data_IF_286271243048
#
_entry.id   IF_286271243048
#
_cell.length_a   1.000
_cell.length_b   1.000
_cell.length_c   1.000
_cell.angle_alpha   90.00
_cell.angle_beta   90.00
_cell.angle_gamma   90.00
#
_symmetry.space_group_name_H-M   'P 1'
#
loop_
_entity.id
_entity.type
_entity.pdbx_description
1 polymer ?
#
# COMPACT_ATOMS: atom_id res chain seq x y z
N UNK A 1 9.70 36.12 12.10
CA UNK A 1 9.94 35.09 12.51
C UNK A 1 9.14 34.37 12.52
N UNK A 2 9.06 32.27 11.26
CA UNK A 2 8.00 32.05 11.29
C UNK A 2 7.23 31.31 12.73
N UNK A 3 5.55 31.60 12.99
CA UNK A 3 5.15 31.53 13.63
C UNK A 3 5.18 29.54 14.50
N UNK A 4 5.33 29.92 15.72
CA UNK A 4 5.43 28.35 16.00
C UNK A 4 3.78 27.62 15.52
N UNK A 5 4.05 26.55 15.26
CA UNK A 5 3.10 25.45 14.58
C UNK A 5 2.40 25.82 15.70
N UNK A 6 1.01 25.54 15.78
CA UNK A 6 0.60 25.56 17.36
C UNK A 6 0.21 23.94 17.30
N UNK A 7 0.17 23.71 18.49
CA UNK A 7 0.43 22.18 19.38
C UNK A 7 -0.30 21.23 18.75
N UNK A 8 -1.72 21.57 17.94
CA UNK A 8 -2.19 20.62 17.50
C UNK A 8 -2.44 20.76 15.78
N UNK A 9 -1.70 21.01 15.32
CA UNK A 9 -0.84 20.68 13.88
C UNK A 9 0.65 19.71 14.11
N UNK A 10 1.28 20.05 15.03
CA UNK A 10 2.30 18.92 15.50
C UNK A 10 1.43 17.35 15.83
N UNK A 11 0.32 17.92 16.71
CA UNK A 11 -0.40 16.08 16.83
C UNK A 11 -1.17 15.67 15.41
N UNK A 12 -1.32 16.36 14.74
CA UNK A 12 -2.20 15.80 14.04
C UNK A 12 -1.00 15.29 12.84
N UNK A 13 0.55 16.32 12.57
CA UNK A 13 1.42 15.67 11.63
C UNK A 13 2.07 14.40 11.93
N UNK A 14 2.32 13.88 13.54
CA UNK A 14 2.59 12.65 14.40
C UNK A 14 1.63 11.89 14.06
N UNK A 15 0.22 11.86 13.80
CA UNK A 15 -0.60 10.91 13.87
C UNK A 15 -0.62 10.84 12.16
N UNK A 16 -0.33 11.74 11.62
CA UNK A 16 0.14 11.38 9.28
C UNK A 16 1.06 10.49 9.70
N UNK A 17 2.03 10.96 10.13
CA UNK A 17 3.45 10.02 10.11
C UNK A 17 3.11 8.48 10.53
N UNK A 18 2.96 8.17 11.86
CA UNK A 18 1.74 6.91 12.28
C UNK A 18 1.09 6.08 11.67
N UNK A 19 0.42 6.97 10.84
CA UNK A 19 -0.64 6.23 9.57
C UNK A 19 -0.04 5.83 8.69
N UNK A 20 1.00 6.44 7.94
CA UNK A 20 1.89 6.03 7.02
C UNK A 20 3.12 4.77 7.27
N UNK A 21 3.51 5.14 8.44
CA UNK A 21 4.09 4.25 8.70
C UNK A 21 3.69 2.33 8.86
N UNK A 22 2.09 2.55 9.46
CA UNK A 22 1.38 1.82 9.65
C UNK A 22 1.43 0.84 8.53
N UNK A 23 1.15 1.69 7.48
CA UNK A 23 0.52 1.58 6.05
C UNK A 23 1.68 0.66 5.25
N UNK A 24 3.13 1.35 5.64
CA UNK A 24 4.24 1.18 4.71
C UNK A 24 4.60 -0.42 5.62
N UNK A 25 4.14 -0.55 6.77
CA UNK A 25 4.66 -1.89 7.56
C UNK A 25 3.64 -2.64 6.88
N UNK A 26 2.50 -2.75 6.51
CA UNK A 26 1.41 -3.79 5.96
C UNK A 26 1.95 -4.17 4.48
N UNK A 27 2.50 -2.77 3.44
CA UNK A 27 2.71 -3.60 2.81
C UNK A 27 4.19 -4.64 2.28
N UNK A 28 4.95 -3.51 3.04
CA UNK A 28 6.53 -4.60 3.35
C UNK A 28 6.26 -6.03 3.68
N UNK A 29 5.15 -6.36 4.53
CA UNK A 29 4.68 -7.58 4.79
C UNK A 29 4.29 -8.46 3.31
N UNK A 30 4.25 -7.80 2.67
CA UNK A 30 3.03 -8.37 1.42
C UNK A 30 4.23 -8.63 0.25
N UNK A 31 5.24 -8.10 0.63
CA UNK A 31 6.34 -8.43 -0.20
C UNK A 31 6.03 -7.91 -1.86
N UNK A 32 4.85 -7.52 -2.28
CA UNK A 32 4.23 -6.98 -3.73
C UNK A 32 5.05 -5.81 -4.69
N UNK A 33 6.10 -5.47 -3.70
CA UNK A 33 6.80 -3.84 -4.15
C UNK A 33 6.61 -3.73 -5.81
N UNK A 34 6.57 -4.72 -6.75
CA UNK A 34 6.44 -4.38 -7.98
C UNK A 34 5.21 -3.71 -8.42
N UNK A 35 4.01 -4.23 -7.46
CA UNK A 35 2.88 -3.71 -7.90
C UNK A 35 2.53 -2.59 -7.32
N UNK A 36 2.93 -1.89 -5.91
CA UNK A 36 2.78 -0.83 -5.50
C UNK A 36 2.21 0.55 -6.45
N UNK A 37 1.65 1.31 -6.13
CA UNK A 37 1.13 2.52 -6.95
C UNK A 37 1.29 3.21 -5.62
N UNK A 38 1.14 5.11 -6.08
CA UNK A 38 1.08 6.08 -5.25
C UNK A 38 0.29 6.56 -5.31
N UNK A 39 -0.51 6.23 -3.87
CA UNK A 39 -1.57 6.72 -2.93
C UNK A 39 -1.70 7.49 -2.03
N UNK A 40 -2.66 8.99 -2.00
CA UNK A 40 -2.70 9.62 -1.18
C UNK A 40 -3.69 9.38 0.43
N UNK A 41 -3.15 9.02 1.67
CA UNK A 41 -3.56 8.33 2.46
C UNK A 41 -4.21 9.93 3.58
N UNK A 42 -5.21 9.53 3.46
CA UNK A 42 -6.10 10.63 3.95
C UNK A 42 -6.41 11.41 2.93
N UNK A 43 -5.65 12.86 3.29
CA UNK A 43 -5.64 14.27 2.95
C UNK A 43 -3.85 14.42 2.62
N UNK A 44 -3.61 14.17 3.17
CA UNK A 44 -2.13 14.73 3.33
C UNK A 44 -0.82 13.84 2.85
N UNK A 45 -1.01 12.55 3.46
CA UNK A 45 0.26 11.64 3.25
C UNK A 45 0.08 10.97 1.87
N UNK A 46 1.78 11.08 1.12
CA UNK A 46 1.84 10.24 0.35
C UNK A 46 2.52 8.59 0.43
N UNK A 47 2.05 7.65 0.08
CA UNK A 47 2.44 6.08 0.08
C UNK A 47 2.56 5.73 -0.82
N UNK A 48 3.47 4.51 -1.06
CA UNK A 48 3.08 3.70 -2.01
C UNK A 48 2.58 2.36 -1.53
N UNK A 49 1.84 1.65 -1.95
CA UNK A 49 1.18 0.57 -1.66
C UNK A 49 0.20 -0.40 -3.00
N UNK A 50 0.52 -2.12 -2.82
CA UNK A 50 -0.32 -2.41 -3.73
C UNK A 50 -1.72 -2.60 -3.14
N UNK A 51 -2.82 -2.71 -4.05
CA UNK A 51 -4.17 -2.41 -4.40
C UNK A 51 -4.83 -3.80 -2.75
N UNK A 52 -3.75 -4.98 -3.22
CA UNK A 52 -4.47 -5.65 -1.56
C UNK A 52 -4.09 -4.67 -0.33
N UNK A 53 -3.11 -4.13 -0.02
CA UNK A 53 -2.56 -3.67 1.14
C UNK A 53 -3.28 -2.31 1.40
N UNK A 54 -3.81 -1.74 0.36
CA UNK A 54 -4.29 -0.27 -0.16
C UNK A 54 -6.17 -0.26 1.03
N UNK A 55 -6.66 -2.02 0.35
CA UNK A 55 -7.52 -2.24 0.66
C UNK A 55 -7.74 -2.80 3.00
N UNK A 56 -6.77 -3.28 3.21
CA UNK A 56 -6.29 -3.74 4.23
C UNK A 56 -6.39 -2.40 5.27
N UNK A 57 -5.30 -1.40 4.50
CA UNK A 57 -5.34 -0.13 5.50
C UNK A 57 -6.62 0.75 5.17
N UNK A 58 -7.57 1.04 4.49
CA UNK A 58 -9.15 1.35 4.73
C UNK A 58 -9.89 0.71 5.34
N UNK A 59 -10.27 -0.69 5.45
CA UNK A 59 -10.71 -1.79 6.07
C UNK A 59 -10.27 -2.70 6.86
N UNK A 60 -9.11 -2.56 7.62
CA UNK A 60 -9.68 -3.44 8.57
C UNK A 60 -9.93 -4.23 9.02
N UNK A 61 -10.64 -4.60 8.14
CA UNK A 61 -11.52 -6.08 8.40
C UNK A 61 -11.04 -7.11 9.43
N UNK A 62 -11.23 -7.18 10.62
CA UNK A 62 -11.15 -8.28 11.82
C UNK A 62 -11.06 -9.51 10.69
N UNK A 63 -9.50 -10.34 10.98
CA UNK A 63 -9.76 -11.85 11.39
C UNK A 63 -9.16 -12.26 10.17
N UNK A 64 -8.42 -12.43 9.18
CA UNK A 64 -7.91 -13.45 8.33
C UNK A 64 -6.87 -13.78 7.91
N UNK A 65 -6.12 -14.47 7.31
CA UNK A 65 -4.51 -14.13 6.49
C UNK A 65 -5.29 -14.80 5.24
N UNK A 66 -5.14 -13.79 4.53
CA UNK A 66 -5.21 -14.05 3.03
C UNK A 66 -3.69 -14.33 2.54
N UNK A 67 -3.28 -15.57 2.68
CA UNK A 67 -2.66 -16.68 1.77
C UNK A 67 -3.25 -16.85 0.46
N UNK A 68 -3.08 -15.93 -0.16
CA UNK A 68 -3.67 -16.08 -1.50
C UNK A 68 -2.05 -16.67 -2.51
N UNK A 69 -1.71 -18.06 -1.89
CA UNK A 69 -0.96 -18.53 -3.24
C UNK A 69 -2.08 -18.88 -4.25
N UNK A 70 -2.32 -18.45 -5.54
CA UNK A 70 -2.83 -19.22 -6.55
C UNK A 70 -2.84 -18.02 -8.13
N UNK A 71 -2.00 -18.27 -8.90
CA UNK A 71 -1.59 -19.44 -9.81
C UNK A 71 -0.40 -18.70 -10.82
N UNK A 72 0.29 -19.58 -11.13
CA UNK A 72 1.00 -19.53 -12.42
C UNK A 72 0.73 -19.57 -13.69
N UNK A 73 0.11 -18.86 -14.15
CA UNK A 73 -0.61 -19.07 -15.75
C UNK A 73 -0.45 -18.09 -17.05
N UNK A 74 0.84 -17.89 -17.55
CA UNK A 74 1.00 -17.56 -18.67
C UNK A 74 1.47 -18.67 -19.35
N UNK A 75 0.93 -19.58 -19.87
CA UNK A 75 0.78 -20.55 -21.33
C UNK A 75 1.06 -19.53 -22.31
N UNK A 76 2.57 -19.95 -22.96
CA UNK A 76 2.94 -18.77 -24.24
C UNK A 76 3.06 -20.43 -25.33
N UNK A 77 1.76 -20.70 -26.01
CA UNK A 77 1.26 -21.89 -27.10
C UNK A 77 0.96 -20.70 -27.57
N UNK A 78 1.50 -20.00 -29.09
CA UNK A 78 1.85 -20.77 -30.23
C UNK A 78 2.82 -19.90 -30.69
N UNK A 79 3.62 -20.05 -31.43
CA UNK A 79 4.43 -19.66 -32.66
C UNK A 79 3.80 -20.48 -34.35
N UNK A 80 2.70 -19.64 -34.51
CA UNK A 80 2.26 -20.44 -36.62
C UNK A 80 3.78 -20.22 -36.96
N UNK A 81 4.05 -21.12 -38.52
CA UNK A 81 5.15 -20.70 -39.48
C UNK A 81 6.25 -21.32 -40.04
N UNK A 82 5.87 -22.69 -39.82
CA UNK A 82 7.01 -23.25 -41.07
C UNK A 82 6.09 -23.89 -42.19
N UNK A 83 6.18 -23.38 -43.40
CA UNK A 83 6.13 -23.98 -44.68
C UNK A 83 7.34 -24.00 -45.03
#
# INVERSE_FOLDING_TARGET
MPEVTPVKDWVKLRENVRRAIGALEVCWRCQRVSECQKYILGNMVLVWLCGGCLTEVHHPQCGRPQTRNRVPHFRKTVSPDRA
#
